data_IF_980544299975
#
_entry.id   IF_980544299975
#
_cell.length_a   1.000
_cell.length_b   1.000
_cell.length_c   1.000
_cell.angle_alpha   90.00
_cell.angle_beta   90.00
_cell.angle_gamma   90.00
#
_symmetry.space_group_name_H-M   'P 1'
#
loop_
_entity.id
_entity.type
_entity.pdbx_description
1 polymer ?
#
# COMPACT_ATOMS: atom_id res chain seq x y z
N UNK A 1 -7.38 -2.50 -9.30
CA UNK A 1 -6.04 -3.08 -8.96
C UNK A 1 -5.48 -2.58 -10.28
N UNK A 2 -4.68 -1.53 -10.45
CA UNK A 2 -4.07 -0.58 -11.14
C UNK A 2 -3.11 -1.46 -11.72
N UNK A 3 -2.45 -1.51 -12.97
CA UNK A 3 -1.47 -2.62 -13.59
C UNK A 3 -0.96 -1.74 -14.45
N UNK A 4 0.53 -1.18 -14.10
CA UNK A 4 1.31 -0.75 -15.21
C UNK A 4 2.57 -0.98 -15.77
N UNK A 5 2.64 -0.84 -17.16
CA UNK A 5 3.85 -1.52 -17.47
C UNK A 5 5.09 -0.17 -17.75
N UNK A 6 6.08 -0.53 -17.19
CA UNK A 6 7.62 0.16 -17.31
C UNK A 6 7.88 0.29 -18.53
N UNK A 7 8.96 1.08 -18.73
CA UNK A 7 9.68 1.20 -20.30
C UNK A 7 10.42 -0.57 -20.50
N UNK A 8 11.03 -1.02 -19.81
CA UNK A 8 11.95 -2.05 -19.54
C UNK A 8 10.77 -3.71 -19.58
N UNK A 9 9.43 -3.20 -19.52
CA UNK A 9 8.74 -4.77 -19.81
C UNK A 9 8.89 -5.34 -18.47
N UNK A 10 8.57 -4.55 -17.25
CA UNK A 10 8.20 -4.94 -16.07
C UNK A 10 6.99 -4.69 -15.45
N UNK A 11 6.14 -5.49 -15.66
CA UNK A 11 4.48 -5.46 -14.58
C UNK A 11 4.75 -4.90 -13.14
N UNK A 12 4.37 -3.55 -13.44
CA UNK A 12 3.86 -3.48 -11.52
C UNK A 12 2.71 -3.29 -11.44
N UNK A 13 2.27 -3.28 -10.04
CA UNK A 13 0.90 -3.20 -9.79
C UNK A 13 1.36 -2.33 -8.53
N UNK A 14 0.13 -1.30 -9.09
CA UNK A 14 -0.21 -0.31 -7.56
C UNK A 14 -0.88 -1.07 -6.82
N UNK A 15 -0.03 -1.38 -5.33
CA UNK A 15 -1.10 -2.30 -4.62
C UNK A 15 -1.88 -1.53 -4.16
N UNK A 16 -3.52 -1.95 -3.92
CA UNK A 16 -4.16 -0.92 -3.15
C UNK A 16 -3.84 -1.02 -1.88
N UNK A 17 -3.28 -1.92 -1.40
CA UNK A 17 -3.37 -1.91 0.36
C UNK A 17 -1.62 -2.27 0.33
N UNK A 18 -1.15 -1.81 1.75
CA UNK A 18 0.46 -1.87 1.99
C UNK A 18 0.90 -3.22 2.62
N UNK A 19 -0.16 -4.66 2.57
CA UNK A 19 0.24 -5.70 3.37
C UNK A 19 1.00 -6.53 3.05
N UNK A 20 1.35 -6.70 1.73
CA UNK A 20 2.34 -7.27 1.27
C UNK A 20 3.88 -6.66 1.53
N UNK A 21 3.72 -5.53 1.40
CA UNK A 21 5.11 -4.54 1.75
C UNK A 21 5.74 -4.98 3.17
N UNK A 22 4.41 -4.27 3.99
CA UNK A 22 4.53 -4.41 5.41
C UNK A 22 5.00 -5.74 5.67
N UNK A 23 4.53 -7.00 5.42
CA UNK A 23 5.54 -8.46 5.48
C UNK A 23 6.56 -8.59 5.52
N UNK A 24 6.92 -8.00 3.71
CA UNK A 24 8.28 -8.30 3.46
C UNK A 24 8.83 -7.11 4.25
N UNK A 25 9.35 -6.04 4.67
CA UNK A 25 9.69 -5.63 6.03
C UNK A 25 9.79 -6.07 7.32
N UNK A 26 9.00 -6.75 7.75
CA UNK A 26 8.90 -7.39 8.99
C UNK A 26 9.46 -8.75 8.88
N UNK A 27 9.78 -9.38 7.49
CA UNK A 27 10.20 -10.85 7.41
C UNK A 27 12.61 -10.12 7.68
N UNK A 28 12.86 -9.18 7.54
CA UNK A 28 13.89 -8.36 7.29
C UNK A 28 14.58 -7.99 8.37
N UNK A 29 13.59 -7.59 9.44
CA UNK A 29 13.84 -6.61 10.80
C UNK A 29 13.94 -7.40 11.97
N UNK A 30 12.14 -7.61 12.37
CA UNK A 30 12.76 -8.40 13.82
C UNK A 30 13.03 -9.69 13.13
N UNK A 31 14.51 -10.16 13.90
CA UNK A 31 14.91 -11.97 13.94
C UNK A 31 14.87 -12.40 14.96
N UNK A 32 14.40 -11.78 15.97
CA UNK A 32 14.12 -12.36 17.82
C UNK A 32 12.28 -11.99 18.62
N UNK A 33 12.10 -13.15 19.00
CA UNK A 33 10.61 -12.34 19.52
C UNK A 33 11.04 -11.69 20.62
N UNK A 34 11.96 -11.21 20.90
CA UNK A 34 12.38 -9.99 22.12
C UNK A 34 11.65 -8.71 21.35
N UNK A 35 11.97 -8.55 20.03
CA UNK A 35 11.66 -7.55 18.99
C UNK A 35 10.31 -6.71 19.10
N UNK A 36 9.49 -7.65 19.77
CA UNK A 36 7.68 -7.77 19.51
C UNK A 36 7.17 -7.08 20.77
N UNK A 37 6.39 -6.24 20.79
CA UNK A 37 5.46 -6.19 19.83
C UNK A 37 5.57 -4.80 18.36
N UNK A 38 5.74 -5.20 17.40
CA UNK A 38 6.36 -3.48 16.49
C UNK A 38 4.40 -3.57 15.65
N UNK A 39 4.74 -1.96 15.67
CA UNK A 39 3.64 -1.29 14.98
C UNK A 39 4.05 -0.58 13.48
N UNK A 40 3.69 -1.04 12.94
CA UNK A 40 4.14 -0.49 11.23
C UNK A 40 2.94 0.16 10.32
N UNK A 41 2.73 1.22 10.75
CA UNK A 41 1.43 2.24 9.50
C UNK A 41 2.81 2.91 8.64
N UNK A 42 1.70 3.05 7.54
CA UNK A 42 2.24 4.06 5.93
C UNK A 42 1.11 5.00 5.77
N UNK A 43 1.77 6.15 6.19
CA UNK A 43 1.07 7.43 5.33
C UNK A 43 0.85 7.38 3.99
N UNK A 44 0.07 7.51 3.12
CA UNK A 44 0.37 7.64 1.38
C UNK A 44 -0.84 7.16 0.88
N UNK A 45 -0.79 7.67 -0.25
CA UNK A 45 -1.66 7.59 -1.57
C UNK A 45 -2.05 6.02 -1.89
N UNK A 46 -3.19 6.20 -1.60
CA UNK A 46 -3.62 4.46 -2.23
C UNK A 46 -4.69 4.89 -3.64
N UNK A 47 -4.51 3.94 -4.39
CA UNK A 47 -5.22 3.96 -5.55
C UNK A 47 -5.58 2.96 -6.04
N UNK A 48 -7.43 3.43 -5.92
CA UNK A 48 -8.23 2.02 -5.84
C UNK A 48 -9.09 2.67 -7.48
N UNK A 49 -9.70 1.55 -8.33
CA UNK A 49 -10.08 1.86 -10.24
C UNK A 49 -11.12 2.04 -9.88
N UNK A 50 -11.76 3.23 -8.74
CA UNK A 50 -13.23 3.48 -8.84
C UNK A 50 -13.40 4.84 -9.57
N UNK A 51 -14.44 4.91 -10.31
CA UNK A 51 -15.13 5.90 -10.94
C UNK A 51 -15.79 6.72 -10.01
N UNK A 52 -15.70 7.45 -9.47
CA UNK A 52 -16.19 8.78 -8.56
C UNK A 52 -17.59 9.06 -8.87
N UNK A 53 -18.32 8.41 -7.65
CA UNK A 53 -19.92 8.83 -7.81
C UNK A 53 -20.32 9.70 -6.51
N UNK A 54 -20.17 11.55 -7.10
CA UNK A 54 -20.67 12.36 -6.21
C UNK A 54 -19.52 12.58 -5.16
N UNK A 55 -18.60 13.69 -5.52
CA UNK A 55 -18.52 15.34 -4.09
C UNK A 55 -17.87 14.49 -3.29
N UNK A 56 -15.93 15.06 -3.08
CA UNK A 56 -15.11 14.94 -2.21
C UNK A 56 -14.70 13.68 -1.97
N UNK A 57 -14.96 12.95 -2.67
CA UNK A 57 -13.93 11.39 -2.86
C UNK A 57 -13.18 11.74 -4.03
N UNK A 58 -13.01 12.53 -4.63
CA UNK A 58 -11.92 12.79 -5.80
C UNK A 58 -10.58 13.71 -5.74
N UNK A 59 -9.93 13.33 -4.35
CA UNK A 59 -8.73 13.63 -4.26
C UNK A 59 -7.73 12.17 -3.30
N UNK A 60 -7.31 11.61 -4.50
CA UNK A 60 -6.97 10.24 -4.72
C UNK A 60 -7.00 9.46 -2.99
N UNK A 61 -8.25 8.73 -3.01
CA UNK A 61 -9.03 7.71 -1.89
C UNK A 61 -7.68 8.03 -0.42
N UNK A 62 -7.85 8.66 0.41
CA UNK A 62 -7.15 9.18 1.45
C UNK A 62 -7.77 8.54 2.29
N UNK A 63 -7.46 7.14 2.11
CA UNK A 63 -8.51 5.80 2.81
C UNK A 63 -7.40 5.98 4.16
N UNK A 64 -7.10 7.38 5.10
CA UNK A 64 -6.81 7.09 6.22
C UNK A 64 -6.84 6.15 6.99
N UNK A 65 -6.25 4.88 6.80
CA UNK A 65 -5.58 4.14 7.80
C UNK A 65 -5.54 4.17 8.93
N UNK A 66 -6.18 5.05 9.57
CA UNK A 66 -6.40 4.85 11.20
C UNK A 66 -5.64 3.77 12.14
#
# INVERSE_FOLDING_TARGET
MLVMSDKRGRILCFSPTAEEAAVYMVRHYPKSYRQLPLVIYQIGAKYRDERPERGLNERISNVRCL
#
